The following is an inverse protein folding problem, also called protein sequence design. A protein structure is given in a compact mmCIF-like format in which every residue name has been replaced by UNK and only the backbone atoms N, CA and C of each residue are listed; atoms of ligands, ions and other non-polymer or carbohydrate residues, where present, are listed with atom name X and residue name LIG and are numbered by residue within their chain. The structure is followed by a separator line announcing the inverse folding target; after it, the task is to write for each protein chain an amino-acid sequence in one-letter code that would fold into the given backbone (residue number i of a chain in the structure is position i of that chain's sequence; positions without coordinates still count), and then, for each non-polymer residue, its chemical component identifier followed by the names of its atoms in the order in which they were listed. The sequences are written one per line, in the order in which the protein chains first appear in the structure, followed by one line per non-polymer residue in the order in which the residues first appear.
data_IF_819854644076
#
_entry.id   IF_819854644076
#
_cell.length_a   1.000
_cell.length_b   1.000
_cell.length_c   1.000
_cell.angle_alpha   90.00
_cell.angle_beta   90.00
_cell.angle_gamma   90.00
#
_symmetry.space_group_name_H-M   'P 1'
#
loop_
_entity.id
_entity.type
_entity.pdbx_description
1 polymer ?
#
# COMPACT_ATOMS: atom_id res chain seq x y z
N UNK A 1 13.53 11.63 33.87
CA UNK A 1 14.93 11.52 33.63
C UNK A 1 14.85 11.61 31.80
N UNK A 2 15.13 12.22 30.80
CA UNK A 2 15.49 12.61 29.27
C UNK A 2 16.06 11.27 29.06
N UNK A 3 15.49 10.44 28.34
CA UNK A 3 16.01 9.04 27.13
C UNK A 3 16.46 9.71 26.36
N UNK A 4 17.60 9.30 24.90
CA UNK A 4 17.83 9.09 23.75
C UNK A 4 17.34 8.17 23.29
N UNK A 5 16.43 7.54 22.92
CA UNK A 5 16.52 6.60 21.84
C UNK A 5 16.33 6.49 20.11
N UNK A 6 17.79 6.07 20.15
CA UNK A 6 17.81 5.70 18.81
C UNK A 6 19.33 6.96 18.19
N UNK A 7 19.81 6.82 17.24
CA UNK A 7 18.71 6.19 15.77
C UNK A 7 18.86 5.24 15.58
N UNK A 8 20.15 4.63 16.06
CA UNK A 8 20.32 3.22 15.86
C UNK A 8 20.48 1.96 17.29
N UNK A 9 18.43 1.69 16.87
CA UNK A 9 18.22 0.84 18.24
C UNK A 9 17.38 -0.29 17.01
N UNK A 10 17.67 -1.58 17.55
CA UNK A 10 17.32 -3.07 17.62
C UNK A 10 15.70 -3.12 17.39
N UNK A 11 15.38 -2.31 18.06
CA UNK A 11 14.22 -2.09 18.56
C UNK A 11 12.97 -1.38 17.11
N UNK A 12 13.87 -0.32 16.92
CA UNK A 12 13.91 0.79 15.72
C UNK A 12 13.78 0.08 14.27
N UNK A 13 12.60 -0.58 13.64
CA UNK A 13 12.40 -0.93 12.15
C UNK A 13 13.20 -0.06 11.12
N UNK A 14 14.38 0.64 11.12
CA UNK A 14 14.79 1.78 10.67
C UNK A 14 15.63 2.60 11.45
N UNK A 15 15.18 4.14 10.78
CA UNK A 15 16.11 4.91 11.17
C UNK A 15 15.11 5.74 12.33
N UNK A 16 14.90 5.46 13.61
CA UNK A 16 13.96 6.56 14.41
C UNK A 16 14.24 7.20 15.03
N UNK A 17 14.59 8.10 15.79
CA UNK A 17 14.74 8.90 17.03
C UNK A 17 13.80 9.55 17.87
N UNK A 18 13.39 8.46 19.47
CA UNK A 18 12.33 9.45 20.01
C UNK A 18 13.07 9.74 21.39
N UNK A 19 13.02 10.63 21.57
CA UNK A 19 13.67 11.84 22.79
C UNK A 19 12.24 11.45 23.86
N UNK A 20 12.47 10.57 25.02
CA UNK A 20 11.84 10.30 25.59
C UNK A 20 11.56 10.47 27.30
N UNK A 21 11.01 11.50 27.68
CA UNK A 21 10.64 12.09 29.28
C UNK A 21 9.66 11.01 29.91
N UNK A 22 10.77 10.53 30.83
CA UNK A 22 10.28 9.39 32.03
C UNK A 22 9.98 9.41 33.44
N UNK A 23 9.37 9.65 34.05
CA UNK A 23 9.34 9.81 35.13
C UNK A 23 9.22 8.09 35.85
N UNK A 24 10.33 7.49 36.08
CA UNK A 24 10.45 6.44 36.70
C UNK A 24 10.56 5.69 35.58
N UNK A 25 9.83 4.48 35.48
CA UNK A 25 9.09 3.66 34.60
C UNK A 25 7.88 4.05 33.51
N UNK A 26 7.35 5.38 33.84
CA UNK A 26 6.27 5.66 33.08
C UNK A 26 6.73 6.74 32.19
N UNK A 27 6.19 6.87 31.08
CA UNK A 27 6.69 7.67 29.91
C UNK A 27 5.74 9.05 30.03
N UNK A 28 6.02 9.62 30.49
CA UNK A 28 5.25 10.86 30.40
C UNK A 28 5.02 11.83 28.93
N UNK A 29 6.42 12.04 28.44
CA UNK A 29 6.08 12.54 26.79
C UNK A 29 7.12 12.08 25.56
N UNK A 30 6.66 11.89 24.57
CA UNK A 30 7.52 11.09 23.41
C UNK A 30 7.44 12.14 22.46
N UNK A 31 9.04 12.96 22.28
CA UNK A 31 8.56 13.63 21.15
C UNK A 31 9.68 12.85 19.68
N UNK A 32 8.98 12.36 18.83
CA UNK A 32 9.60 11.85 17.56
C UNK A 32 10.89 12.73 17.09
N UNK A 33 11.45 12.54 16.56
CA UNK A 33 12.57 12.79 15.34
C UNK A 33 12.63 12.40 13.93
N UNK A 34 11.85 13.06 13.35
CA UNK A 34 11.74 12.31 12.18
C UNK A 34 12.75 12.97 11.17
N UNK A 35 12.60 12.16 9.97
CA UNK A 35 13.45 12.99 8.71
C UNK A 35 14.55 12.63 8.68
N UNK A 36 15.52 11.74 9.20
CA UNK A 36 16.58 10.90 8.64
C UNK A 36 16.46 9.99 7.74
N UNK A 37 15.52 9.39 6.98
CA UNK A 37 14.98 9.18 5.69
C UNK A 37 14.42 10.12 3.98
N UNK A 38 14.52 11.19 5.01
CA UNK A 38 13.87 11.93 4.04
C UNK A 38 14.73 12.49 3.13
N UNK A 39 14.17 12.06 1.47
CA UNK A 39 15.06 11.75 0.15
C UNK A 39 14.17 13.19 -0.72
N UNK A 40 13.31 14.36 -0.09
CA UNK A 40 12.43 15.02 -1.35
C UNK A 40 11.89 14.13 -2.49
N UNK A 41 11.20 13.23 -2.23
CA UNK A 41 10.68 12.65 -3.20
C UNK A 41 9.44 12.75 -4.29
N UNK A 42 8.76 14.00 -3.50
CA UNK A 42 7.80 14.73 -4.24
C UNK A 42 8.81 16.16 -4.79
N UNK A 43 10.19 16.58 -4.78
CA UNK A 43 10.62 17.51 -5.56
C UNK A 43 11.37 16.75 -6.36
N UNK A 44 11.54 15.37 -6.16
CA UNK A 44 11.91 14.86 -7.98
C UNK A 44 10.78 14.94 -8.68
N UNK A 45 9.20 14.25 -8.12
CA UNK A 45 7.98 14.04 -8.88
C UNK A 45 7.90 15.36 -9.78
N UNK A 46 8.78 16.76 -9.72
CA UNK A 46 8.37 17.59 -10.11
C UNK A 46 8.86 17.69 -11.90
N UNK A 47 10.01 17.11 -11.43
CA UNK A 47 11.20 17.09 -12.35
C UNK A 47 11.35 15.87 -13.60
N UNK A 48 10.56 14.81 -13.18
CA UNK A 48 9.83 13.32 -13.81
C UNK A 48 8.94 13.34 -14.45
N UNK A 49 8.67 12.17 -15.65
CA UNK A 49 7.37 11.89 -16.32
C UNK A 49 6.93 11.03 -15.07
N UNK A 50 5.41 10.48 -15.31
CA UNK A 50 5.13 9.64 -14.05
C UNK A 50 5.42 8.31 -14.17
N UNK A 51 5.92 7.98 -16.00
CA UNK A 51 6.70 6.45 -15.82
C UNK A 51 7.93 6.73 -15.04
N UNK A 52 8.62 8.03 -15.06
CA UNK A 52 10.34 7.96 -15.03
C UNK A 52 9.80 7.65 -13.07
N UNK A 53 9.44 7.97 -12.75
CA UNK A 53 8.98 8.71 -11.23
C UNK A 53 8.43 7.19 -10.64
N UNK A 54 7.67 6.36 -11.70
CA UNK A 54 7.19 4.97 -10.79
C UNK A 54 8.05 3.92 -9.88
N UNK A 55 9.19 4.20 -10.29
CA UNK A 55 10.67 3.30 -9.79
C UNK A 55 10.89 4.02 -7.97
N UNK A 56 10.63 5.33 -8.31
CA UNK A 56 10.55 6.15 -6.86
C UNK A 56 9.40 5.59 -5.44
N UNK A 57 8.28 5.28 -6.59
CA UNK A 57 7.33 5.15 -5.67
C UNK A 57 6.95 3.87 -4.66
N UNK A 58 7.73 2.80 -5.75
CA UNK A 58 8.33 1.53 -4.35
C UNK A 58 8.80 1.61 -3.99
N UNK A 59 9.63 2.39 -3.05
CA UNK A 59 10.83 2.95 -2.25
C UNK A 59 9.78 4.02 -1.45
N UNK A 60 8.52 4.28 -1.27
CA UNK A 60 7.76 5.00 -0.34
C UNK A 60 7.57 4.01 0.94
N UNK A 61 6.91 2.53 0.25
CA UNK A 61 6.89 1.75 0.79
C UNK A 61 7.35 0.38 0.87
N UNK A 62 8.91 0.22 0.71
CA UNK A 62 9.30 -0.88 0.63
C UNK A 62 8.84 -2.10 0.87
N UNK A 63 7.63 -2.30 1.58
CA UNK A 63 7.16 -3.57 2.31
C UNK A 63 5.52 -3.84 1.41
N UNK A 64 4.81 -2.61 0.91
CA UNK A 64 4.03 -2.62 0.00
C UNK A 64 4.01 -2.01 -1.12
N UNK A 65 4.91 -2.32 -2.04
CA UNK A 65 5.30 -1.48 -2.79
C UNK A 65 4.46 -1.60 -4.28
N UNK A 66 3.76 -2.71 -4.19
CA UNK A 66 2.45 -3.16 -5.11
C UNK A 66 0.98 -2.02 -4.96
N UNK A 67 0.69 -1.76 -3.71
CA UNK A 67 -0.38 -0.91 -3.39
C UNK A 67 0.26 0.63 -3.78
N UNK A 68 1.38 1.15 -3.44
CA UNK A 68 2.15 2.39 -3.75
C UNK A 68 1.97 3.14 -5.07
N UNK A 69 2.61 1.43 -6.02
CA UNK A 69 2.31 1.83 -7.78
C UNK A 69 1.15 1.86 -8.30
N UNK A 70 -0.23 0.83 -7.77
CA UNK A 70 -1.46 1.39 -7.89
C UNK A 70 -1.88 2.59 -7.53
N UNK A 71 -1.97 3.03 -6.83
CA UNK A 71 -2.17 4.76 -6.79
C UNK A 71 -1.98 5.68 -7.17
N UNK A 72 -0.61 5.66 -7.69
CA UNK A 72 0.25 6.14 -9.03
C UNK A 72 0.03 6.12 -10.28
N UNK A 73 -0.72 4.87 -10.58
CA UNK A 73 -1.26 4.73 -12.22
C UNK A 73 -2.55 4.65 -11.84
N UNK A 74 -3.49 4.65 -10.89
CA UNK A 74 -4.90 5.01 -10.55
C UNK A 74 -5.09 7.06 -10.82
N UNK A 75 -4.34 7.50 -10.74
CA UNK A 75 -4.79 8.90 -10.51
C UNK A 75 -4.84 9.50 -12.16
N UNK A 76 -3.70 9.13 -12.70
CA UNK A 76 -2.82 9.26 -14.37
C UNK A 76 -4.51 8.79 -15.14
N UNK A 77 -4.70 7.36 -14.66
CA UNK A 77 -6.10 6.45 -15.26
C UNK A 77 -6.94 7.33 -15.51
N UNK A 78 -7.17 7.82 -13.81
CA UNK A 78 -8.36 8.70 -13.91
C UNK A 78 -8.46 10.09 -14.42
N UNK A 79 -7.54 10.75 -14.41
CA UNK A 79 -7.50 11.84 -15.08
C UNK A 79 -7.35 11.70 -16.55
N UNK A 80 -6.48 10.78 -17.10
CA UNK A 80 -7.07 10.62 -18.29
C UNK A 80 -7.67 9.77 -19.04
N UNK A 81 -9.02 9.29 -18.30
CA UNK A 81 -10.14 7.99 -18.88
C UNK A 81 -8.92 7.37 -19.80
N UNK A 82 -8.18 7.00 -19.04
CA UNK A 82 -7.15 6.27 -20.08
C UNK A 82 -7.02 4.57 -19.15
N UNK A 83 -7.30 3.16 -19.21
CA UNK A 83 -7.58 2.27 -18.65
C UNK A 83 -5.98 1.84 -18.99
N UNK A 84 -4.71 2.72 -17.70
CA UNK A 84 -3.56 2.17 -18.14
C UNK A 84 -3.34 0.77 -17.54
N UNK A 85 -2.45 -0.16 -17.25
CA UNK A 85 -2.06 -1.20 -16.12
C UNK A 85 -0.96 -1.00 -15.94
N UNK A 86 -0.67 -1.44 -14.19
CA UNK A 86 0.49 -1.57 -13.51
C UNK A 86 1.15 -2.18 -14.18
N UNK A 87 2.45 -1.42 -13.76
CA UNK A 87 3.42 -1.93 -14.57
C UNK A 87 4.63 -2.49 -13.84
N UNK A 88 3.69 -3.59 -13.07
CA UNK A 88 4.56 -4.71 -12.24
C UNK A 88 3.84 -6.16 -11.85
N UNK A 89 2.06 -5.96 -12.70
CA UNK A 89 1.84 -7.56 -12.12
C UNK A 89 2.05 -8.40 -12.73
N UNK A 90 3.56 -8.98 -12.63
CA UNK A 90 3.24 -10.59 -12.49
C UNK A 90 2.67 -11.54 -11.27
N UNK A 91 1.47 -12.33 -11.81
CA UNK A 91 0.91 -13.30 -10.86
C UNK A 91 2.09 -14.45 -10.49
N UNK A 92 2.46 -14.30 -9.52
CA UNK A 92 3.56 -15.42 -8.85
C UNK A 92 3.62 -15.56 -7.41
N UNK A 93 2.94 -14.67 -6.73
CA UNK A 93 3.08 -15.08 -5.04
C UNK A 93 4.40 -14.66 -4.70
N UNK A 94 4.45 -15.21 -3.12
CA UNK A 94 5.87 -15.60 -2.25
C UNK A 94 5.94 -17.24 -3.01
N UNK A 95 7.22 -17.11 -3.22
CA UNK A 95 7.92 -18.36 -3.46
C UNK A 95 7.88 -19.38 -2.35
N UNK A 96 7.10 -19.60 -1.52
CA UNK A 96 6.42 -20.40 -0.85
C UNK A 96 5.34 -20.32 0.02
N UNK A 97 4.58 -21.03 0.04
CA UNK A 97 2.94 -21.42 0.98
C UNK A 97 3.64 -21.44 2.61
N UNK A 98 2.64 -20.65 3.75
CA UNK A 98 3.11 -20.37 4.85
C UNK A 98 3.26 -22.22 5.22
N UNK A 99 4.73 -22.27 5.94
CA UNK A 99 5.23 -23.75 6.74
C UNK A 99 3.93 -24.14 7.60
N UNK A 100 3.51 -25.48 7.78
CA UNK A 100 2.52 -26.17 8.31
C UNK A 100 2.51 -25.51 9.82
N UNK A 101 1.45 -25.44 10.56
CA UNK A 101 1.74 -25.10 11.85
C UNK A 101 2.13 -23.80 11.99
N UNK A 102 2.72 -23.00 11.01
CA UNK A 102 2.46 -21.76 11.23
C UNK A 102 1.57 -20.42 11.74
N UNK A 103 0.38 -20.71 11.44
CA UNK A 103 -0.63 -20.08 11.81
C UNK A 103 -1.06 -19.62 13.38
N UNK A 104 -1.12 -21.93 13.94
CA UNK A 104 -1.14 -22.11 15.28
C UNK A 104 0.11 -21.82 16.20
N UNK A 105 1.41 -21.71 15.63
CA UNK A 105 2.66 -20.87 16.47
C UNK A 105 2.17 -19.41 16.52
N UNK A 106 1.53 -18.75 15.63
CA UNK A 106 1.27 -17.31 15.94
C UNK A 106 0.46 -16.94 16.49
N UNK A 107 -0.75 -17.82 17.12
CA UNK A 107 -1.67 -17.65 17.83
C UNK A 107 -1.39 -18.37 19.37
N UNK A 108 -0.42 -19.36 19.23
CA UNK A 108 0.45 -19.91 20.32
C UNK A 108 0.97 -18.36 20.87
N UNK A 109 1.54 -17.97 19.82
CA UNK A 109 2.79 -17.09 20.15
C UNK A 109 1.67 -15.28 20.93
N UNK A 110 0.39 -15.31 20.68
CA UNK A 110 -0.63 -14.07 20.83
C UNK A 110 -0.82 -14.48 22.18
N UNK A 111 -0.75 -15.62 22.81
CA UNK A 111 -1.20 -16.06 24.11
C UNK A 111 0.54 -15.98 24.73
N UNK A 112 1.36 -16.35 24.18
CA UNK A 112 2.57 -15.86 24.74
C UNK A 112 2.58 -14.51 25.01
N UNK A 113 2.20 -13.54 23.68
CA UNK A 113 2.47 -12.20 23.55
C UNK A 113 1.24 -11.04 24.41
N UNK A 114 1.26 -11.54 25.68
CA UNK A 114 0.06 -10.92 26.24
C UNK A 114 0.15 -9.27 26.44
N UNK A 115 -0.31 -8.47 25.17
CA UNK A 115 -0.07 -7.03 24.78
C UNK A 115 -1.15 -6.65 25.03
N UNK A 116 -2.32 -7.19 26.23
CA UNK A 116 -3.60 -7.09 26.07
C UNK A 116 -3.74 -5.23 26.76
N UNK A 117 -4.71 -4.42 26.47
CA UNK A 117 -4.47 -3.15 27.08
C UNK A 117 -3.27 -2.23 26.76
N UNK A 118 -2.49 -2.53 26.01
CA UNK A 118 -1.54 -1.29 25.81
C UNK A 118 -1.65 -1.00 24.16
N UNK A 119 -1.98 0.63 24.45
CA UNK A 119 -2.11 1.49 23.68
C UNK A 119 -3.14 1.62 22.72
N UNK A 120 -4.11 1.46 23.82
CA UNK A 120 -6.23 1.50 23.65
C UNK A 120 -6.54 2.85 23.03
N UNK A 121 -6.89 3.12 21.80
CA UNK A 121 -7.30 4.14 21.28
C UNK A 121 -8.84 4.10 21.15
N UNK A 122 -9.68 5.15 21.54
CA UNK A 122 -10.68 5.32 21.33
C UNK A 122 -11.45 5.55 19.61
N UNK A 123 -12.72 5.31 19.76
CA UNK A 123 -13.59 5.18 18.06
C UNK A 123 -13.12 7.21 18.06
N UNK A 124 -14.18 7.86 18.72
CA UNK A 124 -13.27 9.73 18.98
C UNK A 124 -11.94 9.91 18.25
N UNK A 125 -10.88 9.32 19.17
CA UNK A 125 -9.41 9.88 19.09
C UNK A 125 -9.37 9.42 17.87
N UNK A 126 -9.38 7.84 17.14
CA UNK A 126 -9.10 7.61 15.81
C UNK A 126 -9.31 8.25 15.03
N UNK A 127 -10.53 9.09 15.10
CA UNK A 127 -11.07 9.42 13.90
C UNK A 127 -10.51 11.12 14.00
N UNK A 128 -10.18 11.59 14.98
CA UNK A 128 -9.72 13.25 15.00
C UNK A 128 -7.86 13.02 15.02
N UNK A 129 -7.81 12.23 15.13
CA UNK A 129 -6.06 11.87 14.77
C UNK A 129 -5.70 11.14 13.25
N UNK A 130 -6.80 11.37 12.67
CA UNK A 130 -6.78 11.01 11.18
C UNK A 130 -6.37 9.40 11.01
N UNK A 131 -6.70 8.54 11.81
CA UNK A 131 -5.77 7.04 11.67
C UNK A 131 -6.89 6.49 10.91
N UNK A 132 -6.14 5.79 9.63
CA UNK A 132 -7.16 4.60 8.86
C UNK A 132 -6.69 3.41 8.96
N UNK A 133 -7.59 2.47 8.49
CA UNK A 133 -6.99 1.16 7.84
C UNK A 133 -7.15 0.31 9.22
N UNK A 134 -6.34 -0.68 9.81
CA UNK A 134 -6.25 -1.64 10.66
C UNK A 134 -5.87 -0.86 12.57
N UNK A 135 -5.93 0.10 12.32
CA UNK A 135 -6.22 1.19 13.37
C UNK A 135 -7.22 1.75 13.71
N UNK A 136 -8.36 1.99 12.73
CA UNK A 136 -9.55 2.26 12.62
C UNK A 136 -10.75 1.37 12.86
N UNK A 137 -10.53 0.07 12.27
CA UNK A 137 -11.22 -1.00 12.06
C UNK A 137 -10.64 -1.77 13.88
N UNK A 138 -9.59 -1.36 14.29
CA UNK A 138 -9.48 -2.38 15.64
C UNK A 138 -10.10 -1.25 17.04
N UNK A 139 -10.23 -0.17 16.53
CA UNK A 139 -11.03 1.01 17.15
C UNK A 139 -12.65 0.96 17.09
N UNK A 140 -13.38 0.16 16.73
CA UNK A 140 -14.73 -0.22 16.86
C UNK A 140 -15.51 0.70 15.31
N UNK A 141 -14.79 0.98 14.17
CA UNK A 141 -15.27 1.71 13.22
C UNK A 141 -14.92 0.83 11.83
N UNK A 142 -16.12 0.18 11.44
CA UNK A 142 -16.10 -0.60 10.53
C UNK A 142 -16.21 0.17 9.04
N UNK A 143 -14.93 0.35 8.83
CA UNK A 143 -14.57 1.58 7.76
C UNK A 143 -13.23 0.38 6.83
N UNK A 144 -13.35 0.52 5.56
CA UNK A 144 -12.54 -0.08 4.15
C UNK A 144 -12.45 1.17 3.22
N UNK A 145 -12.10 1.14 2.54
CA UNK A 145 -12.16 1.92 1.37
C UNK A 145 -11.89 0.68 0.43
N UNK A 146 -12.39 -0.11 0.38
CA UNK A 146 -12.28 -1.13 -0.61
C UNK A 146 -13.85 -1.52 -1.15
N UNK A 147 -14.78 -1.51 0.03
CA UNK A 147 -16.35 -1.56 0.09
C UNK A 147 -16.88 -0.04 -0.18
N UNK A 148 -16.10 1.25 0.14
CA UNK A 148 -16.68 2.78 -0.36
C UNK A 148 -16.68 3.14 -1.18
N UNK A 149 -15.05 3.22 -1.74
CA UNK A 149 -14.73 3.54 -3.00
C UNK A 149 -15.76 2.63 -5.00
N UNK A 150 -15.61 1.39 -4.13
CA UNK A 150 -15.96 0.15 -5.09
C UNK A 150 -14.73 0.55 -6.69
N UNK A 151 -13.43 0.63 -5.88
CA UNK A 151 -12.67 0.57 -7.06
C UNK A 151 -12.17 -0.83 -7.99
N UNK A 152 -11.83 -1.10 -8.84
CA UNK A 152 -11.31 -2.85 -9.44
C UNK A 152 -12.36 -3.32 -9.30
N UNK A 153 -12.10 -4.80 -8.83
CA UNK A 153 -13.14 -6.02 -9.18
C UNK A 153 -13.40 -6.34 -7.51
N UNK A 154 -13.34 -5.24 -6.25
CA UNK A 154 -13.36 -5.67 -5.16
C UNK A 154 -14.86 -5.85 -4.69
N UNK A 155 -15.86 -5.73 -5.75
CA UNK A 155 -17.30 -5.50 -5.63
C UNK A 155 -17.39 -7.01 -6.10
N UNK A 156 -17.10 -7.19 -6.92
CA UNK A 156 -17.61 -8.98 -7.58
C UNK A 156 -17.25 -10.02 -7.03
N UNK A 157 -16.54 -9.64 -5.17
CA UNK A 157 -15.97 -10.30 -4.24
C UNK A 157 -16.81 -10.52 -3.37
N UNK A 158 -17.31 -11.90 -2.71
CA UNK A 158 -17.88 -11.77 -1.27
C UNK A 158 -16.82 -11.64 -0.31
N UNK A 159 -17.14 -11.08 0.32
CA UNK A 159 -16.15 -10.75 1.66
C UNK A 159 -16.14 -9.64 2.53
N UNK A 160 -15.65 -9.99 3.91
CA UNK A 160 -16.19 -9.40 4.88
C UNK A 160 -15.18 -8.16 5.94
N UNK A 161 -15.31 -7.04 6.11
CA UNK A 161 -14.40 -6.57 7.09
C UNK A 161 -14.20 -6.72 8.59
N UNK A 162 -12.87 -7.32 8.72
CA UNK A 162 -12.55 -7.42 10.07
C UNK A 162 -12.31 -6.21 10.78
N UNK A 163 -13.14 -6.35 12.06
CA UNK A 163 -13.21 -5.08 12.97
C UNK A 163 -12.83 -6.23 14.61
N UNK A 164 -12.38 -5.01 15.11
CA UNK A 164 -12.61 -5.36 16.77
C UNK A 164 -12.83 -3.74 17.36
N UNK A 165 -13.54 -4.35 18.66
CA UNK A 165 -14.05 -2.93 19.35
C UNK A 165 -13.21 -2.59 20.54
N UNK A 166 -11.99 -3.43 21.23
CA UNK A 166 -11.28 -3.33 22.78
C UNK A 166 -9.94 -1.87 22.49
N UNK A 167 -9.84 -1.52 20.59
CA UNK A 167 -9.21 -0.37 20.30
C UNK A 167 -7.63 -0.47 20.36
N UNK A 168 -7.17 -1.89 21.09
CA UNK A 168 -5.96 -2.27 21.65
C UNK A 168 -5.01 -2.75 21.18
N UNK A 169 -3.90 -3.01 21.50
CA UNK A 169 -2.35 -3.46 20.47
C UNK A 169 -3.33 -5.02 20.27
N UNK A 170 -3.41 -5.90 20.77
CA UNK A 170 -4.32 -6.94 20.53
C UNK A 170 -5.20 -7.28 19.34
N UNK A 171 -6.09 -5.89 19.74
CA UNK A 171 -6.97 -6.01 18.64
C UNK A 171 -6.06 -5.52 17.65
N UNK A 172 -5.64 -4.76 16.91
CA UNK A 172 -4.75 -4.59 15.99
C UNK A 172 -4.48 -5.41 14.94
N UNK A 173 -3.99 -6.54 16.17
CA UNK A 173 -2.93 -7.90 15.48
C UNK A 173 -4.43 -8.64 15.08
N UNK A 174 -4.94 -9.01 15.81
CA UNK A 174 -6.58 -9.68 15.45
C UNK A 174 -7.16 -9.33 13.74
N UNK A 175 -7.34 -8.17 14.11
CA UNK A 175 -7.97 -7.45 12.80
C UNK A 175 -7.20 -7.96 11.50
N UNK A 176 -5.66 -7.58 11.57
CA UNK A 176 -4.24 -8.31 10.44
C UNK A 176 -4.97 -9.46 10.43
N UNK A 177 -4.41 -10.26 11.15
CA UNK A 177 -4.50 -12.02 11.46
C UNK A 177 -6.31 -12.33 10.23
N UNK A 178 -7.23 -11.55 10.78
CA UNK A 178 -8.36 -11.69 9.50
C UNK A 178 -8.01 -11.57 8.49
N UNK A 179 -7.50 -9.90 8.18
CA UNK A 179 -7.43 -9.62 7.03
C UNK A 179 -6.27 -10.28 6.19
N UNK A 180 -5.43 -11.03 6.64
CA UNK A 180 -4.71 -12.26 5.86
C UNK A 180 -5.67 -13.40 5.74
N UNK A 181 -5.99 -13.93 6.42
CA UNK A 181 -7.35 -14.77 5.79
C UNK A 181 -8.07 -14.50 4.63
N UNK A 182 -8.88 -13.29 5.25
CA UNK A 182 -9.96 -12.67 3.97
C UNK A 182 -8.91 -12.44 2.53
N UNK A 183 -7.99 -12.08 2.66
CA UNK A 183 -6.79 -11.87 1.41
C UNK A 183 -6.85 -13.55 0.98
N UNK A 184 -6.24 -14.58 1.78
CA UNK A 184 -6.30 -15.82 1.00
C UNK A 184 -7.78 -16.27 0.37
N UNK A 185 -8.71 -16.15 0.80
CA UNK A 185 -10.18 -16.41 0.35
C UNK A 185 -10.48 -15.66 -1.01
N UNK A 186 -9.82 -14.53 -0.94
CA UNK A 186 -10.19 -13.26 -2.63
C UNK A 186 -9.23 -14.38 -3.36
N UNK A 187 -7.86 -14.62 -2.99
CA UNK A 187 -6.67 -15.04 -3.75
C UNK A 187 -7.01 -16.82 -4.53
N UNK A 188 -7.86 -17.43 -3.60
CA UNK A 188 -8.40 -18.20 -3.96
C UNK A 188 -9.77 -18.92 -5.14
N UNK A 189 -10.77 -17.24 -5.19
CA UNK A 189 -11.45 -17.09 -5.75
C UNK A 189 -10.94 -16.68 -7.20
N UNK A 190 -10.10 -15.72 -7.44
CA UNK A 190 -9.64 -15.33 -8.41
C UNK A 190 -8.78 -15.94 -9.36
N UNK A 191 -8.05 -16.91 -8.70
CA UNK A 191 -7.32 -18.26 -9.35
C UNK A 191 -8.17 -19.02 -10.69
N UNK A 192 -9.25 -18.75 -10.31
CA UNK A 192 -10.10 -19.02 -11.45
C UNK A 192 -10.38 -18.34 -12.56
N UNK A 193 -9.96 -16.92 -12.88
CA UNK A 193 -10.18 -16.09 -13.80
C UNK A 193 -9.75 -16.58 -15.58
N UNK A 194 -10.66 -16.27 -16.35
CA UNK A 194 -10.35 -16.93 -17.67
C UNK A 194 -9.25 -15.74 -18.23
N UNK A 195 -8.53 -16.16 -18.83
CA UNK A 195 -7.47 -15.52 -19.95
C UNK A 195 -7.88 -15.01 -20.56
N UNK A 196 -7.32 -13.38 -20.50
CA UNK A 196 -7.92 -12.04 -21.29
C UNK A 196 -6.27 -11.95 -21.61
N UNK A 197 -6.62 -10.23 -22.47
CA UNK A 197 -5.07 -9.77 -22.71
C UNK A 197 -4.74 -8.75 -21.68
N UNK A 198 -3.41 -8.83 -21.35
CA UNK A 198 -2.66 -8.23 -20.20
C UNK A 198 -2.15 -7.10 -19.77
N UNK A 199 -2.26 -6.22 -21.68
CA UNK A 199 -2.37 -4.50 -21.68
C UNK A 199 -3.63 -4.52 -22.22
N UNK A 200 -3.86 -2.74 -22.27
CA UNK A 200 -4.63 -2.26 -22.64
C UNK A 200 -4.67 -2.21 -24.45
N UNK A 201 -5.47 -2.59 -25.38
CA UNK A 201 -4.97 -2.69 -26.53
C UNK A 201 -5.25 -1.16 -27.13
N UNK A 202 -6.03 -0.25 -26.51
CA UNK A 202 -5.69 0.86 -27.12
C UNK A 202 -4.49 1.75 -26.44
N UNK A 203 -3.65 1.60 -25.77
CA UNK A 203 -2.28 1.62 -25.29
C UNK A 203 -1.35 1.09 -26.43
N UNK A 204 -1.76 0.32 -27.04
CA UNK A 204 -1.09 -0.93 -28.45
C UNK A 204 -1.31 0.07 -29.70
N UNK A 205 -2.90 0.54 -30.04
CA UNK A 205 -2.96 1.71 -30.97
C UNK A 205 -1.98 3.11 -30.68
N UNK A 206 -1.78 3.28 -29.52
CA UNK A 206 -0.52 4.27 -29.73
C UNK A 206 0.77 4.35 -30.18
N UNK A 207 1.23 3.31 -30.18
CA UNK A 207 2.26 2.51 -30.79
C UNK A 207 2.45 1.78 -32.53
N UNK A 208 0.96 1.80 -33.12
CA UNK A 208 1.30 0.72 -34.07
C UNK A 208 1.09 1.90 -35.37
N UNK A 209 1.98 2.46 -35.89
CA UNK A 209 1.75 2.50 -37.84
C UNK A 209 1.63 1.04 -38.09
N UNK A 210 0.13 1.08 -38.90
CA UNK A 210 -0.05 -0.42 -39.48
C UNK A 210 0.68 -0.95 -40.34
N UNK A 211 1.15 -2.26 -40.24
CA UNK A 211 1.92 -3.10 -40.58
C UNK A 211 2.94 -2.34 -40.96
N UNK A 212 4.59 -2.43 -40.27
CA UNK A 212 5.64 -1.78 -40.72
C UNK A 212 6.75 -3.18 -41.50
N UNK A 213 7.07 -2.52 -42.50
CA UNK A 213 7.78 -3.55 -43.37
C UNK A 213 8.99 -4.09 -42.89
N UNK A 214 9.29 -5.12 -42.62
CA UNK A 214 10.48 -5.97 -41.78
C UNK A 214 11.83 -5.30 -42.60
N UNK A 215 12.36 -4.46 -41.61
CA UNK A 215 13.48 -3.77 -41.93
C UNK A 215 13.24 -2.60 -42.21
N UNK A 216 12.18 -1.74 -42.16
CA UNK A 216 11.91 -0.46 -42.76
C UNK A 216 13.12 0.77 -41.35
N UNK A 217 13.75 1.71 -41.68
CA UNK A 217 14.23 3.04 -40.85
C UNK A 217 13.48 2.67 -39.21
N UNK A 218 11.93 3.18 -39.43
CA UNK A 218 11.02 3.08 -38.79
C UNK A 218 11.17 1.71 -37.44
N UNK A 219 10.92 0.58 -38.11
CA UNK A 219 11.11 -0.80 -37.87
C UNK A 219 12.36 -0.61 -36.44
N UNK A 220 13.54 -0.20 -37.00
CA UNK A 220 14.51 -0.05 -35.86
C UNK A 220 14.38 1.02 -34.84
N UNK A 221 13.16 1.71 -34.38
CA UNK A 221 13.47 2.06 -33.27
C UNK A 221 11.98 1.96 -32.31
N UNK A 222 11.26 0.69 -32.98
CA UNK A 222 10.82 -0.17 -31.80
C UNK A 222 11.49 -0.64 -30.93
N UNK A 223 12.75 -0.65 -30.92
CA UNK A 223 13.66 -1.47 -29.95
C UNK A 223 13.55 -0.52 -28.76
N UNK A 224 13.21 0.86 -29.09
CA UNK A 224 13.51 1.82 -27.63
C UNK A 224 12.22 2.36 -27.86
N UNK A 225 10.76 1.61 -27.47
CA UNK A 225 9.42 2.21 -27.08
C UNK A 225 10.23 3.51 -26.22
N UNK A 226 9.67 4.18 -26.87
CA UNK A 226 9.48 5.85 -26.52
C UNK A 226 8.78 5.90 -25.15
N UNK A 227 8.94 5.99 -23.63
CA UNK A 227 7.96 6.22 -22.79
C UNK A 227 6.69 6.94 -23.57
N UNK A 228 5.35 6.84 -23.92
CA UNK A 228 4.50 8.01 -24.62
C UNK A 228 4.55 8.56 -23.00
N UNK A 229 4.73 9.79 -23.68
CA UNK A 229 4.52 11.16 -22.29
C UNK A 229 3.56 11.23 -22.63
N UNK A 230 2.13 10.63 -22.07
CA UNK A 230 0.67 10.94 -21.96
C UNK A 230 0.63 12.43 -21.60
N UNK A 231 0.43 13.38 -22.38
CA UNK A 231 -0.34 14.85 -22.05
C UNK A 231 -1.42 14.67 -21.04
N UNK A 232 -1.55 14.58 -19.89
CA UNK A 232 -2.90 14.40 -18.91
C UNK A 232 -3.38 15.93 -19.07
N UNK A 233 -4.50 16.00 -18.80
CA UNK A 233 -5.22 17.29 -18.47
C UNK A 233 -4.59 17.94 -17.00
N UNK A 234 -4.53 19.47 -17.63
CA UNK A 234 -4.48 19.87 -16.27
C UNK A 234 -5.74 20.47 -15.31
N UNK A 235 -5.49 19.08 -14.50
CA UNK A 235 -6.89 18.78 -13.23
C UNK A 235 -5.80 18.66 -11.78
N UNK A 236 -6.27 19.12 -10.49
CA UNK A 236 -6.44 18.72 -9.46
C UNK A 236 -6.92 17.33 -9.06
N UNK A 237 -6.22 16.14 -9.14
CA UNK A 237 -7.31 15.21 -8.34
C UNK A 237 -6.56 14.40 -6.82
N UNK A 238 -7.57 13.93 -6.10
CA UNK A 238 -7.06 13.04 -5.11
C UNK A 238 -7.78 11.57 -5.13
N UNK A 239 -6.46 10.72 -5.55
CA UNK A 239 -6.79 9.59 -5.22
C UNK A 239 -6.11 8.85 -4.26
N UNK A 240 -7.16 7.24 -3.55
CA UNK A 240 -6.74 6.78 -2.97
C UNK A 240 -7.47 5.48 -2.91
N UNK A 241 -6.14 4.64 -2.16
CA UNK A 241 -6.26 3.13 -2.46
C UNK A 241 -6.11 2.48 -0.90
N UNK A 242 -6.53 1.75 -0.19
CA UNK A 242 -6.63 0.93 1.08
C UNK A 242 -5.20 -0.11 0.63
N UNK A 243 -4.19 0.52 1.38
CA UNK A 243 -2.87 -0.03 1.86
C UNK A 243 -2.94 -1.28 2.75
N UNK A 244 -1.82 -1.61 3.11
CA UNK A 244 -2.11 -2.64 4.34
C UNK A 244 -1.53 -1.95 5.54
N UNK A 245 -1.38 -0.81 5.52
CA UNK A 245 -1.31 0.06 6.56
C UNK A 245 -2.35 0.98 7.03
N UNK A 246 -3.12 1.13 6.36
CA UNK A 246 -4.44 2.00 5.95
C UNK A 246 -4.47 3.30 4.79
N UNK A 247 -5.27 4.14 4.62
CA UNK A 247 -5.70 5.28 3.61
C UNK A 247 -4.03 5.50 3.53
N UNK A 248 -3.92 5.03 1.75
CA UNK A 248 -3.06 5.60 1.11
C UNK A 248 -3.85 6.59 0.12
N UNK A 249 -3.24 7.67 0.02
CA UNK A 249 -3.65 9.08 -0.81
C UNK A 249 -2.34 9.47 -1.74
N UNK A 250 -2.73 10.06 -3.15
CA UNK A 250 -2.27 10.87 -3.36
C UNK A 250 -2.66 12.08 -3.89
N UNK A 251 -2.43 13.69 -4.03
CA UNK A 251 -2.85 14.51 -4.70
C UNK A 251 -2.04 14.68 -5.68
#
# INVERSE_FOLDING_TARGET
MIVNMGPHHPSMHGVLRLILTLDGEDVIDCEPILGYLHRGMEKIAENRTVIQYLPYVTRWDYLATMFTEAITVNGPEQLGNIQMMHNYFRIGGVAADLPYGWIDKCLDFCDYFLTAGVGIIGPEEAINWGLSGPMLRASGIQWDLRKVDHYECYDELDWEIHWQKEGDSLARYLVRIGEMRESIKLFNKLWRIPGGPYENLETRCFARERDPEWNDFEYRFISKKPSPTFELPKQELYVRVEAPKGELGIF
#
